data_IF_910976687102
#
_entry.id   IF_910976687102
#
_cell.length_a   1.000
_cell.length_b   1.000
_cell.length_c   1.000
_cell.angle_alpha   90.00
_cell.angle_beta   90.00
_cell.angle_gamma   90.00
#
_symmetry.space_group_name_H-M   'P 1'
#
loop_
_entity.id
_entity.type
_entity.pdbx_description
1 polymer ?
#
# COMPACT_ATOMS: atom_id res chain seq x y z
N UNK A 1 31.14 -15.67 -16.72
CA UNK A 1 31.16 -14.41 -16.81
C UNK A 1 31.33 -13.62 -17.86
N UNK A 2 30.58 -13.60 -18.55
CA UNK A 2 30.73 -12.40 -20.57
C UNK A 2 30.17 -11.61 -20.18
N UNK A 3 30.71 -10.30 -20.86
CA UNK A 3 30.50 -8.96 -20.96
C UNK A 3 29.65 -9.21 -22.60
N UNK A 4 28.63 -8.23 -22.32
CA UNK A 4 28.06 -8.43 -23.27
C UNK A 4 27.43 -6.25 -23.35
N UNK A 5 27.69 -5.99 -24.93
CA UNK A 5 27.52 -4.33 -25.32
C UNK A 5 26.42 -4.27 -26.31
N UNK A 6 25.39 -5.01 -26.91
CA UNK A 6 24.17 -4.86 -27.59
C UNK A 6 23.62 -6.58 -27.50
N UNK A 7 22.57 -5.94 -28.04
CA UNK A 7 21.50 -7.12 -28.17
C UNK A 7 21.90 -8.32 -28.94
N UNK A 8 22.59 -8.67 -29.65
CA UNK A 8 23.42 -10.08 -30.44
C UNK A 8 23.75 -10.72 -29.66
N UNK A 9 25.01 -9.90 -28.84
CA UNK A 9 25.44 -10.59 -27.86
C UNK A 9 25.38 -11.25 -26.70
N UNK A 10 24.22 -10.22 -26.03
CA UNK A 10 23.17 -10.99 -25.13
C UNK A 10 22.03 -11.93 -25.24
N UNK A 11 21.84 -12.29 -26.64
CA UNK A 11 20.88 -13.42 -26.96
C UNK A 11 22.19 -14.64 -27.17
N UNK A 12 23.09 -14.00 -27.96
CA UNK A 12 23.91 -15.47 -27.82
C UNK A 12 24.61 -16.22 -26.46
N UNK A 13 24.93 -15.01 -25.54
CA UNK A 13 25.45 -15.44 -24.21
C UNK A 13 23.87 -16.11 -23.78
N UNK A 14 22.62 -15.83 -23.44
CA UNK A 14 21.82 -16.61 -23.26
C UNK A 14 21.55 -17.84 -23.66
N UNK A 15 21.71 -17.76 -25.24
CA UNK A 15 21.53 -19.17 -26.17
C UNK A 15 22.57 -20.07 -25.75
N UNK A 16 24.12 -19.82 -24.92
CA UNK A 16 25.06 -20.42 -24.89
C UNK A 16 25.23 -20.56 -23.30
N UNK A 17 24.01 -20.65 -23.08
CA UNK A 17 23.38 -21.32 -21.37
C UNK A 17 24.43 -20.63 -20.56
N UNK A 18 24.88 -19.04 -20.69
CA UNK A 18 26.06 -18.39 -19.93
C UNK A 18 24.69 -17.84 -18.47
N UNK A 19 25.27 -18.02 -17.33
CA UNK A 19 24.37 -17.47 -16.44
C UNK A 19 24.94 -16.19 -15.51
N UNK A 20 25.67 -15.89 -16.34
CA UNK A 20 26.76 -15.07 -15.30
C UNK A 20 27.24 -13.81 -16.43
N UNK A 21 26.40 -12.38 -16.75
CA UNK A 21 26.12 -11.83 -17.65
C UNK A 21 26.70 -10.34 -17.28
N UNK A 22 27.48 -9.71 -17.60
CA UNK A 22 27.79 -7.97 -17.36
C UNK A 22 27.03 -7.13 -18.69
N UNK A 23 26.31 -5.93 -18.61
CA UNK A 23 26.09 -5.29 -19.58
C UNK A 23 27.01 -4.31 -19.31
N UNK A 24 27.73 -3.82 -20.11
CA UNK A 24 28.71 -2.76 -20.74
C UNK A 24 28.05 -1.62 -21.47
N UNK A 25 26.63 -1.78 -21.81
CA UNK A 25 26.36 -0.56 -22.68
C UNK A 25 24.65 -0.61 -22.84
N UNK A 26 24.04 0.54 -23.15
CA UNK A 26 22.50 0.72 -23.24
C UNK A 26 22.32 0.38 -24.34
N UNK A 27 21.10 -1.09 -24.57
CA UNK A 27 20.56 -1.69 -25.69
C UNK A 27 19.01 -1.79 -25.64
N UNK A 28 18.31 -1.56 -27.19
CA UNK A 28 16.95 -1.89 -26.72
C UNK A 28 17.03 -2.90 -27.51
N UNK A 29 15.76 -3.75 -27.15
CA UNK A 29 14.97 -5.43 -27.73
C UNK A 29 13.68 -4.59 -27.70
N UNK A 30 13.21 -5.52 -29.20
CA UNK A 30 11.88 -5.30 -29.34
C UNK A 30 10.83 -6.52 -28.62
N UNK A 31 11.65 -7.51 -28.04
CA UNK A 31 10.64 -8.57 -27.54
C UNK A 31 11.54 -8.66 -26.04
N UNK A 32 10.29 -9.51 -25.01
CA UNK A 32 10.76 -9.66 -23.85
C UNK A 32 11.92 -10.55 -23.89
N UNK A 33 12.71 -10.87 -22.86
CA UNK A 33 13.83 -11.52 -22.81
C UNK A 33 13.70 -12.70 -21.41
N UNK A 34 13.42 -13.81 -22.10
CA UNK A 34 13.51 -14.90 -20.82
C UNK A 34 14.99 -15.08 -20.48
N UNK A 35 14.57 -15.25 -18.61
CA UNK A 35 16.41 -15.33 -18.54
C UNK A 35 16.35 -16.58 -17.65
N UNK A 36 17.12 -17.35 -17.85
CA UNK A 36 17.01 -19.33 -17.33
C UNK A 36 17.77 -19.19 -15.94
N UNK A 37 16.68 -20.05 -15.15
CA UNK A 37 17.05 -20.21 -13.65
C UNK A 37 19.01 -20.26 -13.19
N UNK A 38 19.19 -19.87 -12.52
CA UNK A 38 20.27 -19.23 -11.71
C UNK A 38 21.18 -18.43 -12.53
N UNK A 39 20.66 -17.28 -13.28
CA UNK A 39 21.44 -15.90 -14.20
C UNK A 39 21.59 -15.02 -13.14
N UNK A 40 22.85 -14.48 -12.96
CA UNK A 40 23.21 -13.27 -12.43
C UNK A 40 23.38 -12.42 -14.01
N UNK A 41 22.47 -11.18 -13.86
CA UNK A 41 22.58 -10.22 -14.70
C UNK A 41 22.65 -9.18 -13.56
N UNK A 42 24.30 -8.15 -14.28
CA UNK A 42 24.33 -6.63 -13.68
C UNK A 42 25.32 -5.79 -14.73
N UNK A 43 24.74 -4.57 -14.45
CA UNK A 43 25.13 -3.98 -15.37
C UNK A 43 26.47 -2.92 -14.60
N UNK A 44 27.16 -2.84 -15.88
CA UNK A 44 28.77 -2.24 -15.40
C UNK A 44 28.75 -0.52 -16.07
N UNK A 45 28.86 0.18 -14.65
CA UNK A 45 29.06 1.50 -15.12
C UNK A 45 29.69 1.97 -16.55
N UNK A 46 29.52 2.84 -17.10
CA UNK A 46 30.11 3.45 -18.80
C UNK A 46 31.00 4.16 -18.43
N UNK A 47 32.16 4.65 -19.15
CA UNK A 47 33.13 5.66 -19.03
C UNK A 47 32.46 6.75 -18.30
N UNK A 48 31.72 6.92 -18.71
CA UNK A 48 30.88 8.37 -17.71
C UNK A 48 30.58 7.90 -16.68
N UNK A 49 30.05 7.36 -15.56
CA UNK A 49 30.29 6.51 -14.54
C UNK A 49 28.59 5.92 -14.38
N UNK A 50 27.83 6.18 -15.64
CA UNK A 50 26.17 6.36 -15.70
C UNK A 50 26.24 4.84 -16.09
N UNK A 51 25.32 3.80 -15.11
CA UNK A 51 24.75 2.30 -15.43
C UNK A 51 23.91 2.60 -16.61
N UNK A 52 24.06 1.62 -17.52
CA UNK A 52 23.29 1.13 -18.66
C UNK A 52 21.88 0.86 -18.83
N UNK A 53 20.96 1.93 -19.46
CA UNK A 53 20.06 1.27 -19.34
C UNK A 53 19.29 0.59 -20.61
N UNK A 54 18.44 -0.48 -19.85
CA UNK A 54 17.67 -1.35 -20.90
C UNK A 54 16.47 -0.95 -21.36
N UNK A 55 16.19 -0.92 -22.58
CA UNK A 55 15.00 -0.47 -23.45
C UNK A 55 14.13 -1.61 -23.97
N UNK A 56 12.81 -1.79 -23.71
CA UNK A 56 12.02 -2.63 -23.89
C UNK A 56 10.78 -1.67 -24.70
N UNK A 57 11.30 -1.46 -26.20
CA UNK A 57 10.12 -0.62 -26.99
C UNK A 57 8.69 -0.41 -26.85
N UNK A 58 8.13 -1.83 -27.13
CA UNK A 58 6.94 -2.18 -27.39
C UNK A 58 6.33 -3.30 -26.49
N UNK A 59 6.69 -3.79 -25.50
CA UNK A 59 6.96 -4.96 -25.00
C UNK A 59 7.12 -5.33 -23.44
N UNK A 60 7.04 -6.12 -22.89
CA UNK A 60 7.11 -6.61 -21.51
C UNK A 60 8.59 -6.36 -21.12
N UNK A 61 9.69 -6.71 -20.45
CA UNK A 61 11.14 -6.67 -19.93
C UNK A 61 11.43 -7.61 -20.06
N UNK A 62 11.94 -8.38 -18.62
CA UNK A 62 12.35 -9.74 -18.39
C UNK A 62 11.79 -10.88 -17.80
N UNK A 63 11.60 -12.04 -18.11
CA UNK A 63 10.66 -13.00 -17.57
C UNK A 63 12.06 -13.70 -16.82
N UNK A 64 11.49 -14.31 -15.87
CA UNK A 64 12.45 -15.24 -14.84
C UNK A 64 11.71 -16.75 -15.08
N UNK A 65 12.72 -17.62 -15.01
CA UNK A 65 12.15 -19.02 -14.85
C UNK A 65 12.40 -19.59 -13.77
N UNK A 66 13.32 -19.06 -12.61
CA UNK A 66 13.69 -19.62 -11.31
C UNK A 66 14.59 -18.86 -10.64
N UNK A 67 15.65 -19.16 -9.96
CA UNK A 67 16.72 -18.38 -9.25
C UNK A 67 17.06 -17.37 -10.12
N UNK A 68 17.31 -16.11 -9.68
CA UNK A 68 17.56 -14.99 -10.12
C UNK A 68 18.25 -13.92 -9.77
N UNK A 69 19.53 -12.82 -10.31
CA UNK A 69 19.61 -12.36 -9.35
C UNK A 69 20.02 -11.14 -10.78
N UNK A 70 19.55 -9.89 -10.31
CA UNK A 70 19.42 -8.85 -11.62
C UNK A 70 19.87 -7.21 -10.59
N UNK A 71 20.97 -7.14 -10.80
CA UNK A 71 21.99 -6.00 -10.05
C UNK A 71 22.07 -4.62 -11.29
N UNK A 72 22.15 -3.49 -10.07
CA UNK A 72 22.37 -2.34 -11.01
C UNK A 72 21.69 -1.45 -11.98
N UNK A 73 20.65 -2.45 -12.41
CA UNK A 73 20.09 -2.00 -13.68
C UNK A 73 19.41 -0.91 -13.97
N UNK A 74 19.08 0.07 -15.03
CA UNK A 74 18.33 0.85 -15.70
C UNK A 74 17.01 0.19 -16.50
N UNK A 75 15.88 -0.37 -16.58
CA UNK A 75 15.48 -1.20 -17.15
C UNK A 75 13.81 -0.13 -17.31
N UNK A 76 13.77 0.15 -18.80
CA UNK A 76 12.88 0.73 -19.42
C UNK A 76 11.70 -0.10 -20.15
N UNK A 77 10.70 0.43 -19.90
CA UNK A 77 9.13 -0.10 -20.49
C UNK A 77 8.29 0.70 -20.84
N UNK A 78 7.26 0.84 -21.29
CA UNK A 78 6.58 1.48 -21.72
C UNK A 78 5.22 1.33 -20.36
N UNK A 79 4.75 2.31 -19.78
CA UNK A 79 4.34 1.96 -18.20
C UNK A 79 3.23 1.27 -18.00
N UNK A 80 2.68 1.10 -18.81
CA UNK A 80 1.63 -0.23 -19.37
C UNK A 80 2.26 -1.88 -19.40
N UNK A 81 3.28 -1.97 -18.84
CA UNK A 81 4.15 -3.39 -19.56
C UNK A 81 4.29 -3.90 -17.95
N UNK A 82 5.09 -5.08 -18.03
CA UNK A 82 5.60 -5.74 -17.12
C UNK A 82 7.23 -5.88 -17.42
N UNK A 83 7.75 -4.86 -16.72
CA UNK A 83 8.90 -4.86 -16.66
C UNK A 83 9.82 -6.11 -16.67
N UNK A 84 9.38 -6.78 -15.35
CA UNK A 84 10.09 -7.32 -14.53
C UNK A 84 8.72 -8.47 -14.14
N UNK A 85 9.15 -9.81 -14.67
CA UNK A 85 7.42 -10.16 -14.48
C UNK A 85 8.36 -12.03 -14.14
N UNK A 86 7.62 -13.00 -13.80
CA UNK A 86 7.96 -14.65 -13.85
C UNK A 86 7.04 -15.27 -15.17
N UNK A 87 7.74 -16.30 -15.30
CA UNK A 87 6.99 -16.87 -16.70
C UNK A 87 5.29 -17.52 -16.03
N UNK A 88 4.64 -17.09 -16.87
CA UNK A 88 2.94 -17.87 -16.32
C UNK A 88 3.43 -19.30 -16.13
N UNK A 89 3.49 -19.98 -17.18
CA UNK A 89 3.51 -21.35 -16.80
C UNK A 89 5.04 -22.01 -16.27
N UNK A 90 5.12 -22.23 -14.66
CA UNK A 90 5.58 -22.61 -13.46
C UNK A 90 5.48 -23.54 -13.66
N UNK A 91 6.48 -24.72 -13.58
CA UNK A 91 6.78 -26.10 -13.52
C UNK A 91 7.46 -26.89 -12.11
N UNK A 92 8.07 -25.72 -11.60
CA UNK A 92 8.52 -26.79 -10.39
C UNK A 92 7.66 -25.68 -9.37
N UNK A 93 8.49 -26.96 -7.99
CA UNK A 93 7.43 -26.46 -6.95
C UNK A 93 7.98 -25.87 -6.39
N UNK A 94 9.35 -25.04 -6.52
CA UNK A 94 10.23 -24.09 -5.69
C UNK A 94 10.73 -23.36 -7.27
N UNK A 95 10.27 -22.41 -6.91
CA UNK A 95 11.28 -21.03 -8.00
C UNK A 95 12.54 -20.79 -7.07
N UNK A 96 12.73 -21.21 -6.35
CA UNK A 96 14.08 -20.71 -5.77
C UNK A 96 14.33 -19.34 -5.49
N UNK A 97 15.23 -18.53 -5.40
CA UNK A 97 15.58 -17.11 -4.58
C UNK A 97 15.89 -16.08 -6.00
N UNK A 98 15.13 -14.88 -5.75
CA UNK A 98 15.22 -13.68 -6.75
C UNK A 98 15.58 -12.53 -5.88
N UNK A 99 16.58 -11.89 -6.41
CA UNK A 99 17.70 -10.77 -6.04
C UNK A 99 17.17 -9.97 -6.85
N UNK A 100 16.86 -8.49 -6.48
CA UNK A 100 16.55 -7.23 -7.24
C UNK A 100 16.87 -6.44 -6.37
N UNK A 101 18.02 -6.17 -7.13
CA UNK A 101 19.26 -4.68 -5.95
C UNK A 101 19.63 -3.79 -6.65
N UNK A 102 19.53 -3.00 -6.12
CA UNK A 102 19.66 -1.41 -6.78
C UNK A 102 19.33 -0.79 -8.59
N UNK A 103 18.07 -1.17 -8.15
CA UNK A 103 17.05 -1.10 -9.54
C UNK A 103 16.46 0.20 -10.08
N UNK A 104 16.35 0.60 -10.71
CA UNK A 104 15.74 1.89 -11.44
C UNK A 104 14.46 1.38 -12.50
N UNK A 105 13.61 1.28 -12.52
CA UNK A 105 12.50 0.32 -13.38
C UNK A 105 11.44 1.62 -13.65
N UNK A 106 11.16 1.58 -15.04
CA UNK A 106 9.81 2.11 -15.71
C UNK A 106 8.89 0.92 -15.75
N UNK A 107 7.65 0.95 -15.86
CA UNK A 107 6.92 -0.17 -15.75
C UNK A 107 6.47 -0.84 -14.89
N UNK A 108 5.83 -2.39 -14.45
CA UNK A 108 5.40 -3.16 -13.27
C UNK A 108 6.70 -4.04 -12.76
N UNK A 109 6.97 -4.34 -11.81
CA UNK A 109 7.56 -5.72 -11.03
C UNK A 109 6.65 -6.63 -10.81
N UNK A 110 6.14 -7.37 -11.31
CA UNK A 110 5.53 -8.30 -11.24
C UNK A 110 5.95 -9.91 -10.88
N UNK A 111 6.11 -10.01 -9.99
CA UNK A 111 6.06 -11.54 -8.86
C UNK A 111 5.04 -12.20 -8.66
N UNK A 112 4.30 -12.84 -9.22
CA UNK A 112 3.54 -13.92 -9.32
C UNK A 112 3.15 -15.26 -8.98
N UNK A 113 2.99 -15.92 -8.46
CA UNK A 113 3.59 -17.22 -8.09
C UNK A 113 2.06 -17.94 -8.48
N UNK A 114 2.54 -19.30 -8.50
CA UNK A 114 1.50 -20.36 -9.74
C UNK A 114 1.71 -21.82 -9.19
N UNK A 115 0.56 -22.17 -9.57
CA UNK A 115 0.97 -23.83 -9.05
C UNK A 115 1.37 -24.30 -10.86
N UNK A 116 3.00 -24.93 -10.41
CA UNK A 116 2.58 -26.09 -8.96
C UNK A 116 3.68 -25.54 -8.11
N UNK A 117 4.24 -24.15 -8.07
CA UNK A 117 5.28 -23.42 -6.97
C UNK A 117 4.45 -23.41 -5.96
N UNK A 118 5.16 -23.84 -4.63
CA UNK A 118 4.82 -24.11 -3.17
C UNK A 118 6.21 -22.99 -2.48
N UNK A 119 7.14 -22.90 -3.31
CA UNK A 119 8.34 -21.98 -2.31
C UNK A 119 9.20 -21.12 -3.10
N UNK A 120 9.76 -20.06 -2.80
CA UNK A 120 10.02 -19.35 -3.61
C UNK A 120 10.51 -18.31 -2.36
N UNK A 121 12.03 -17.57 -1.91
CA UNK A 121 12.19 -16.29 -1.62
C UNK A 121 12.77 -15.01 -2.76
N UNK A 122 11.87 -14.17 -2.37
CA UNK A 122 12.52 -12.80 -3.10
C UNK A 122 13.38 -11.59 -1.87
N UNK A 123 14.15 -11.41 -2.83
CA UNK A 123 15.24 -10.20 -1.78
C UNK A 123 14.58 -9.23 -2.58
N UNK A 124 14.67 -7.94 -2.20
CA UNK A 124 14.59 -6.58 -2.93
C UNK A 124 15.19 -5.49 -2.32
N UNK A 125 16.35 -5.32 -2.75
CA UNK A 125 17.15 -3.80 -2.09
C UNK A 125 17.57 -2.64 -3.04
N UNK A 126 17.28 -1.58 -2.27
CA UNK A 126 17.36 -0.57 -3.07
C UNK A 126 16.58 -0.60 -4.49
N UNK A 127 15.47 -0.61 -4.40
CA UNK A 127 14.79 -0.41 -5.64
C UNK A 127 13.20 0.35 -6.07
N UNK A 128 13.40 1.32 -7.26
CA UNK A 128 12.34 2.37 -7.65
C UNK A 128 11.76 2.32 -8.58
N UNK A 129 10.55 1.90 -8.50
CA UNK A 129 9.65 2.08 -9.63
C UNK A 129 9.38 3.36 -9.62
N UNK A 130 9.76 4.17 -11.05
CA UNK A 130 9.47 5.63 -11.42
C UNK A 130 7.98 5.63 -12.09
N UNK A 131 7.40 4.56 -12.78
CA UNK A 131 6.34 4.55 -13.29
C UNK A 131 6.18 3.34 -13.72
N UNK A 132 4.33 3.57 -13.64
CA UNK A 132 3.84 2.08 -14.34
C UNK A 132 1.80 2.63 -14.20
N UNK A 133 1.48 1.77 -15.12
CA UNK A 133 0.09 1.66 -15.39
C UNK A 133 -0.56 0.30 -14.84
N UNK A 134 -1.25 -0.31 -14.10
CA UNK A 134 -1.39 -1.37 -13.54
C UNK A 134 -3.19 -1.83 -14.03
N UNK A 135 -3.69 -0.75 -14.18
CA UNK A 135 -5.60 -1.10 -14.44
C UNK A 135 -5.93 -1.72 -14.79
N UNK A 136 -4.79 -2.22 -16.00
CA UNK A 136 -5.70 -3.45 -16.82
C UNK A 136 -5.51 -4.83 -16.54
N UNK A 137 -4.51 -5.17 -15.28
CA UNK A 137 -4.13 -6.37 -15.27
C UNK A 137 -5.44 -7.75 -14.39
N UNK A 138 -5.44 -8.53 -14.58
CA UNK A 138 -6.91 -9.40 -14.18
C UNK A 138 -6.96 -9.44 -13.19
N UNK A 139 -5.77 -10.29 -12.07
CA UNK A 139 -5.25 -10.74 -11.30
C UNK A 139 -5.47 -9.97 -10.37
N UNK A 140 -6.82 -9.78 -9.54
CA UNK A 140 -7.27 -8.60 -8.38
C UNK A 140 -7.93 -9.39 -7.35
N UNK A 141 -7.50 -8.98 -6.19
CA UNK A 141 -7.97 -9.41 -5.04
C UNK A 141 -9.42 -8.92 -4.59
N UNK A 142 -10.53 -9.57 -4.76
CA UNK A 142 -11.88 -9.39 -4.51
C UNK A 142 -12.41 -9.93 -2.60
N UNK A 143 -12.25 -8.46 -2.14
CA UNK A 143 -13.26 -8.29 -0.76
C UNK A 143 -14.07 -7.69 -0.53
N UNK A 144 -15.26 -7.33 0.25
CA UNK A 144 -15.90 -6.30 0.15
C UNK A 144 -16.83 -5.72 -0.37
N UNK A 145 -16.89 -6.10 -1.55
CA UNK A 145 -17.47 -5.79 -2.57
C UNK A 145 -16.92 -4.96 -3.71
N UNK A 146 -15.33 -4.92 -3.16
CA UNK A 146 -14.93 -3.96 -4.67
C UNK A 146 -13.26 -5.29 -4.79
N UNK A 147 -12.68 -4.74 -5.77
CA UNK A 147 -11.63 -4.95 -6.49
C UNK A 147 -10.59 -4.55 -6.27
N UNK A 148 -9.39 -5.14 -5.73
CA UNK A 148 -8.04 -4.55 -5.62
C UNK A 148 -6.75 -3.93 -7.09
N UNK A 149 -6.96 -3.09 -7.44
CA UNK A 149 -6.02 -3.53 -8.44
C UNK A 149 -4.14 -3.56 -8.02
N UNK A 150 -3.27 -3.88 -8.72
CA UNK A 150 -2.60 -4.31 -8.62
C UNK A 150 -1.30 -3.36 -8.27
N UNK A 151 -0.25 -3.70 -7.50
CA UNK A 151 0.73 -2.82 -7.60
C UNK A 151 1.67 -2.32 -8.93
N UNK A 152 2.31 -1.33 -8.74
CA UNK A 152 3.64 -0.87 -9.37
C UNK A 152 4.59 -1.92 -8.78
N UNK A 153 4.95 -2.28 -7.83
CA UNK A 153 5.60 -3.52 -7.18
C UNK A 153 4.65 -4.19 -6.51
N UNK A 154 4.51 -5.73 -7.26
CA UNK A 154 3.26 -6.58 -7.13
C UNK A 154 4.02 -7.88 -6.55
N UNK A 155 4.32 -8.47 -5.01
CA UNK A 155 4.46 -10.03 -5.28
C UNK A 155 3.15 -10.38 -4.05
N UNK A 156 2.36 -11.65 -5.12
CA UNK A 156 1.58 -12.37 -5.08
C UNK A 156 1.48 -13.87 -5.40
N UNK A 157 1.45 -14.50 -4.07
CA UNK A 157 1.37 -15.62 -4.20
C UNK A 157 -0.08 -16.07 -4.33
N UNK A 158 -0.24 -16.25 -6.10
CA UNK A 158 -1.49 -16.32 -6.38
C UNK A 158 -1.87 -18.02 -6.61
N UNK A 159 -1.24 -18.99 -5.33
CA UNK A 159 -1.54 -20.69 -5.47
C UNK A 159 -2.97 -20.65 -4.75
N UNK A 160 -3.80 -21.37 -4.80
CA UNK A 160 -4.62 -22.26 -3.92
C UNK A 160 -4.04 -22.63 -2.73
N UNK A 161 -3.11 -23.68 -2.77
CA UNK A 161 -2.68 -25.25 -1.75
C UNK A 161 -2.07 -23.95 -0.87
N UNK A 162 -2.99 -24.62 0.02
CA UNK A 162 -2.26 -23.30 1.42
C UNK A 162 -0.99 -23.64 2.20
N UNK A 163 -0.79 -24.96 1.57
CA UNK A 163 1.18 -25.37 2.05
C UNK A 163 1.77 -24.42 1.28
N UNK A 164 1.57 -23.60 0.09
CA UNK A 164 1.91 -22.62 -0.78
C UNK A 164 2.28 -21.34 0.28
N UNK A 165 3.63 -21.39 0.45
CA UNK A 165 4.71 -20.03 1.26
C UNK A 165 5.50 -19.37 0.24
N UNK A 166 5.58 -17.83 0.23
CA UNK A 166 6.73 -17.44 -0.88
C UNK A 166 7.18 -16.29 0.41
N UNK A 167 8.40 -16.55 0.44
CA UNK A 167 9.00 -15.51 1.48
C UNK A 167 9.71 -14.07 1.44
N UNK A 168 9.83 -13.14 1.91
CA UNK A 168 10.44 -12.18 1.43
C UNK A 168 11.24 -11.21 2.16
N UNK A 169 12.38 -10.18 1.74
CA UNK A 169 13.10 -9.29 2.61
C UNK A 169 12.78 -8.14 1.24
N UNK A 170 12.19 -6.96 2.08
CA UNK A 170 12.12 -5.96 1.12
C UNK A 170 12.48 -4.73 1.88
N UNK A 171 13.69 -4.28 1.34
CA UNK A 171 14.53 -3.03 1.80
C UNK A 171 14.99 -1.95 0.36
N UNK A 172 14.46 -1.12 1.28
CA UNK A 172 14.31 0.58 0.89
C UNK A 172 13.77 0.16 -1.10
N UNK A 173 12.56 -0.17 -0.89
CA UNK A 173 11.83 0.32 -1.86
C UNK A 173 10.68 1.63 -1.93
N UNK A 174 10.97 2.12 -3.24
CA UNK A 174 10.35 3.62 -3.88
C UNK A 174 9.30 3.69 -4.84
N UNK A 175 8.43 4.26 -4.87
CA UNK A 175 7.49 4.38 -6.10
C UNK A 175 6.75 5.72 -6.41
N UNK A 176 6.72 5.71 -8.02
CA UNK A 176 6.62 6.95 -8.37
C UNK A 176 7.69 8.38 -7.41
N UNK A 177 7.31 9.59 -7.78
CA UNK A 177 7.64 10.73 -7.68
C UNK A 177 6.59 11.76 -7.38
N UNK A 178 6.77 12.45 -6.57
CA UNK A 178 5.75 14.04 -6.69
C UNK A 178 5.89 14.77 -7.92
N UNK A 179 4.58 14.32 -8.40
CA UNK A 179 3.66 15.14 -9.66
C UNK A 179 4.14 13.61 -10.55
N UNK A 180 4.09 13.22 -10.46
CA UNK A 180 4.53 11.37 -10.73
C UNK A 180 4.43 10.29 -10.62
N UNK A 181 2.93 9.90 -9.47
CA UNK A 181 2.43 8.59 -9.30
C UNK A 181 2.53 7.42 -10.46
N UNK A 182 2.77 6.57 -9.62
CA UNK A 182 2.40 5.44 -10.22
C UNK A 182 0.84 5.06 -10.67
N UNK A 183 0.44 4.49 -11.74
CA UNK A 183 -0.78 4.70 -12.03
C UNK A 183 -1.73 3.17 -11.32
N UNK A 184 -2.79 2.91 -10.52
CA UNK A 184 -2.90 1.74 -9.76
C UNK A 184 -2.06 2.11 -8.32
N UNK A 185 -1.96 1.12 -7.84
CA UNK A 185 -1.73 0.60 -6.15
C UNK A 185 -0.06 0.80 -6.44
N UNK A 186 0.57 0.97 -5.37
CA UNK A 186 1.98 1.50 -5.25
C UNK A 186 2.60 0.14 -4.62
N UNK A 187 2.78 -0.23 -3.72
CA UNK A 187 3.20 -1.74 -3.18
C UNK A 187 2.35 -2.25 -2.42
N UNK A 188 2.47 -3.53 -3.72
CA UNK A 188 0.97 -4.39 -3.21
C UNK A 188 1.84 -5.82 -2.90
N UNK A 189 1.10 -6.15 -1.45
CA UNK A 189 1.73 -7.66 -1.00
C UNK A 189 0.49 -8.89 -1.04
N UNK A 190 0.20 -10.31 -1.22
CA UNK A 190 -1.07 -10.78 -1.38
C UNK A 190 -0.63 -12.27 -1.22
N UNK A 191 -1.25 -12.88 -0.33
CA UNK A 191 -1.56 -14.73 -0.61
C UNK A 191 -3.10 -14.68 -1.71
N UNK A 192 -3.17 -15.58 -1.35
CA UNK A 192 -4.67 -16.39 -2.24
C UNK A 192 -5.34 -15.72 -1.94
N UNK A 193 -5.70 -16.24 -0.65
CA UNK A 193 -6.68 -15.89 0.04
C UNK A 193 -6.44 -15.57 1.68
N UNK A 194 -7.56 -16.29 2.49
CA UNK A 194 -7.29 -16.16 3.86
C UNK A 194 -6.98 -18.02 4.69
N UNK A 195 -6.71 -18.52 3.26
CA UNK A 195 -6.92 -20.15 3.38
C UNK A 195 -5.84 -20.74 2.44
N UNK A 196 -5.22 -19.88 1.70
CA UNK A 196 -4.68 -20.23 0.35
C UNK A 196 -3.17 -20.44 0.31
N UNK A 197 -2.50 -19.82 -0.73
CA UNK A 197 -1.02 -19.97 -0.53
C UNK A 197 -0.83 -18.00 0.24
N UNK A 198 0.48 -17.91 0.86
CA UNK A 198 0.18 -17.30 2.31
C UNK A 198 1.73 -16.23 1.49
N UNK A 199 1.90 -15.08 1.81
CA UNK A 199 2.81 -14.02 1.88
C UNK A 199 3.84 -14.12 3.08
N UNK A 200 4.78 -14.20 3.56
CA UNK A 200 5.74 -14.22 4.90
C UNK A 200 6.73 -13.17 4.73
N UNK A 201 7.08 -12.05 5.03
CA UNK A 201 7.91 -11.02 4.95
C UNK A 201 8.41 -10.27 6.19
N UNK A 202 9.19 -10.64 7.03
CA UNK A 202 10.06 -10.33 8.10
C UNK A 202 10.39 -8.86 8.61
N UNK A 203 11.24 -8.45 7.47
CA UNK A 203 11.57 -6.90 7.45
C UNK A 203 10.98 -6.37 5.96
N UNK A 204 10.08 -5.29 5.95
CA UNK A 204 10.51 -4.15 5.05
C UNK A 204 10.46 -3.01 5.40
N UNK A 205 11.12 -2.75 4.09
CA UNK A 205 11.75 -0.99 4.71
C UNK A 205 11.25 -0.31 2.78
N UNK A 206 10.48 0.98 2.87
CA UNK A 206 10.20 1.48 2.42
C UNK A 206 10.45 2.87 2.30
N UNK A 207 11.00 3.62 1.04
CA UNK A 207 11.37 4.91 1.15
C UNK A 207 9.84 5.63 0.28
N UNK A 208 9.69 6.52 -0.51
CA UNK A 208 8.55 7.37 -1.13
C UNK A 208 7.20 6.74 -2.01
N UNK A 209 6.56 6.88 -1.66
CA UNK A 209 5.08 6.04 -2.54
C UNK A 209 4.33 7.09 -2.75
N UNK A 210 4.37 7.29 -4.13
CA UNK A 210 2.77 7.86 -4.57
C UNK A 210 2.40 7.17 -5.83
N UNK A 211 1.26 7.16 -5.73
CA UNK A 211 -0.06 6.36 -6.60
C UNK A 211 -1.29 6.96 -6.55
N UNK A 212 -2.15 6.70 -7.93
CA UNK A 212 -2.67 7.38 -8.22
C UNK A 212 -4.00 5.98 -8.87
N UNK A 213 -5.19 5.64 -8.47
CA UNK A 213 -5.94 4.40 -9.12
C UNK A 213 -6.45 4.82 -10.32
N UNK A 214 -6.37 6.05 -10.71
CA UNK A 214 -7.29 7.11 -11.87
C UNK A 214 -8.99 6.43 -11.82
N UNK A 215 -9.40 5.88 -10.53
CA UNK A 215 -10.60 4.87 -10.05
C UNK A 215 -11.59 6.33 -11.10
N UNK A 216 -12.41 6.49 -11.92
CA UNK A 216 -13.49 7.32 -12.35
C UNK A 216 -14.84 7.51 -11.15
N UNK A 217 -15.19 8.65 -10.87
CA UNK A 217 -15.98 8.56 -9.95
C UNK A 217 -17.21 8.23 -10.32
N UNK A 218 -17.92 8.01 -9.05
CA UNK A 218 -18.91 6.80 -8.83
C UNK A 218 -18.69 5.72 -9.04
N UNK A 219 -17.74 4.91 -9.30
CA UNK A 219 -16.94 3.82 -9.35
C UNK A 219 -16.50 3.16 -8.11
N UNK A 220 -17.20 2.30 -7.50
CA UNK A 220 -17.64 1.82 -6.20
C UNK A 220 -16.87 0.25 -5.74
N UNK A 221 -16.80 -0.12 -6.80
CA UNK A 221 -16.58 -1.77 -7.09
C UNK A 221 -14.54 -1.37 -7.03
N UNK A 222 -14.37 -0.93 -7.24
CA UNK A 222 -12.61 -0.88 -7.40
C UNK A 222 -12.07 0.35 -6.51
N UNK A 223 -11.05 -0.24 -5.81
CA UNK A 223 -10.51 0.54 -4.61
C UNK A 223 -8.44 0.27 -5.22
N UNK A 224 -7.62 1.64 -4.82
CA UNK A 224 -6.01 0.83 -4.94
C UNK A 224 -5.57 1.81 -3.22
N UNK A 225 -4.51 0.90 -3.76
CA UNK A 225 -3.71 1.42 -1.89
C UNK A 225 -2.19 1.72 -2.66
N UNK A 226 -1.76 3.30 -1.81
CA UNK A 226 -0.44 3.31 -2.12
C UNK A 226 0.83 2.25 -1.18
N UNK A 227 0.20 1.81 -0.20
CA UNK A 227 0.88 0.45 0.77
C UNK A 227 -0.15 -0.42 1.07
N UNK A 228 -0.24 -1.61 0.23
CA UNK A 228 -1.66 -2.70 0.15
C UNK A 228 -1.14 -4.08 0.66
N UNK A 229 -1.61 -4.41 1.83
CA UNK A 229 -0.87 -5.47 2.73
C UNK A 229 -2.10 -6.54 2.50
N UNK A 230 -2.82 -7.07 1.23
CA UNK A 230 -3.47 -8.20 1.03
C UNK A 230 -4.13 -9.32 2.50
N UNK A 231 -4.70 -9.93 1.81
CA UNK A 231 -5.48 -11.30 2.74
C UNK A 231 -3.94 -12.41 2.20
N UNK A 232 -3.75 -13.03 3.42
CA UNK A 232 -3.03 -14.20 3.48
C UNK A 232 -1.48 -13.54 2.92
N UNK A 233 -0.93 -12.11 3.36
CA UNK A 233 0.00 -11.37 3.64
C UNK A 233 -0.16 -11.59 5.14
N UNK A 234 1.78 -11.76 5.71
CA UNK A 234 2.14 -11.47 6.80
C UNK A 234 3.13 -10.79 7.17
N UNK A 235 3.36 -9.33 7.87
CA UNK A 235 4.27 -8.72 7.54
C UNK A 235 5.03 -8.73 9.06
N UNK A 236 5.91 -8.84 9.77
CA UNK A 236 6.25 -8.72 10.95
C UNK A 236 7.22 -7.67 11.65
N UNK A 237 7.77 -6.62 10.55
CA UNK A 237 8.08 -5.04 10.77
C UNK A 237 7.96 -4.50 9.35
N UNK A 238 7.07 -3.37 9.21
CA UNK A 238 6.82 -2.83 7.95
C UNK A 238 7.34 -0.86 8.38
N UNK A 239 8.14 -0.83 7.90
CA UNK A 239 8.99 0.78 8.09
C UNK A 239 8.72 1.54 7.08
N UNK A 240 8.11 2.67 6.76
CA UNK A 240 7.87 3.52 5.94
C UNK A 240 9.12 4.98 6.00
N UNK A 241 9.76 5.06 5.57
CA UNK A 241 11.08 6.07 5.85
C UNK A 241 10.31 7.36 5.07
N UNK A 242 9.68 7.13 3.69
CA UNK A 242 9.80 8.19 2.77
C UNK A 242 8.36 8.19 3.12
N UNK A 243 7.54 9.36 2.06
CA UNK A 243 6.60 10.27 1.99
C UNK A 243 5.48 9.55 1.68
N UNK A 244 4.62 9.12 1.58
CA UNK A 244 3.03 7.88 1.22
C UNK A 244 2.21 8.81 0.83
N UNK A 245 2.11 8.85 -0.71
CA UNK A 245 0.88 9.81 -1.59
C UNK A 245 -0.17 9.32 -1.90
N UNK A 246 -1.51 9.05 -1.84
CA UNK A 246 -2.21 9.23 -2.86
C UNK A 246 -3.13 10.11 -3.18
N UNK A 247 -3.50 9.84 -4.55
CA UNK A 247 -4.36 11.53 -5.36
C UNK A 247 -5.89 10.99 -6.24
N UNK A 248 -5.96 9.70 -6.45
CA UNK A 248 -6.78 9.13 -6.98
C UNK A 248 -8.44 8.60 -5.97
N UNK A 249 -9.12 8.79 -6.71
CA UNK A 249 -11.10 8.54 -5.85
C UNK A 249 -10.89 6.70 -5.19
N UNK A 250 -11.23 6.62 -3.98
CA UNK A 250 -10.95 5.44 -3.40
C UNK A 250 -9.98 4.67 -3.28
N UNK A 251 -8.71 5.46 -3.37
CA UNK A 251 -7.43 5.41 -2.92
C UNK A 251 -7.04 5.62 -1.54
N UNK A 252 -6.80 4.10 -1.17
CA UNK A 252 -6.78 3.98 0.65
C UNK A 252 -4.78 4.49 0.05
N UNK A 253 -4.14 5.02 1.72
CA UNK A 253 -3.20 5.50 1.35
C UNK A 253 -2.10 4.24 2.06
N UNK A 254 -2.76 3.69 3.32
CA UNK A 254 -2.19 2.83 4.09
C UNK A 254 -3.28 1.67 3.97
N UNK A 255 -3.37 0.76 3.40
CA UNK A 255 -4.51 -0.14 3.66
C UNK A 255 -4.00 -1.64 4.23
N UNK A 256 -4.34 -2.40 5.23
CA UNK A 256 -4.46 -3.56 5.49
C UNK A 256 -5.52 -4.66 5.95
N UNK A 257 -5.48 -5.55 5.12
CA UNK A 257 -6.69 -6.61 5.23
C UNK A 257 -5.47 -7.97 5.18
N UNK A 258 -4.44 -8.02 5.07
CA UNK A 258 -3.95 -9.22 5.85
C UNK A 258 -3.41 -8.89 7.69
N UNK A 259 -1.93 -9.64 7.74
CA UNK A 259 -1.85 -9.38 8.91
C UNK A 259 -0.01 -8.52 9.32
N UNK A 260 -0.18 -7.39 10.29
CA UNK A 260 1.09 -6.76 10.05
C UNK A 260 1.25 -6.92 11.76
N UNK A 261 2.70 -6.91 12.79
CA UNK A 261 2.97 -6.95 13.58
C UNK A 261 3.33 -5.61 14.50
N UNK A 262 4.35 -4.77 13.00
CA UNK A 262 4.34 -3.67 13.52
C UNK A 262 4.62 -2.86 12.11
N UNK A 263 3.38 -2.18 12.24
CA UNK A 263 3.77 -0.81 11.23
C UNK A 263 4.31 0.62 11.29
N UNK A 264 5.63 0.89 11.58
CA UNK A 264 6.12 2.32 11.83
C UNK A 264 6.10 3.01 10.40
N UNK A 265 5.33 4.50 10.41
CA UNK A 265 5.20 5.60 9.40
C UNK A 265 6.01 6.79 10.01
N UNK A 266 7.41 7.17 9.36
CA UNK A 266 8.28 8.20 9.93
C UNK A 266 8.10 9.68 9.33
N UNK A 267 7.36 9.46 7.94
CA UNK A 267 6.79 10.51 7.26
C UNK A 267 5.31 10.80 7.10
N UNK A 268 4.92 11.99 5.99
CA UNK A 268 3.52 12.42 6.11
C UNK A 268 2.69 11.27 5.27
N UNK A 269 1.60 11.47 5.79
CA UNK A 269 0.41 10.29 4.89
C UNK A 269 -0.30 11.05 4.50
N UNK A 270 -0.62 11.35 2.97
CA UNK A 270 -1.62 12.22 2.39
C UNK A 270 -2.28 11.28 1.00
N UNK A 271 -3.61 11.87 1.38
CA UNK A 271 -4.60 11.10 0.69
C UNK A 271 -5.17 12.49 0.27
N UNK A 272 -5.69 12.60 -0.99
CA UNK A 272 -6.13 14.11 -2.06
C UNK A 272 -7.27 13.52 -2.72
N UNK A 273 -7.33 11.71 -2.86
CA UNK A 273 -9.02 12.04 -3.86
C UNK A 273 -10.31 11.33 -2.36
N UNK A 274 -10.94 11.89 -3.68
CA UNK A 274 -12.53 11.46 -2.96
C UNK A 274 -13.06 10.00 -2.04
N UNK A 275 -13.17 9.98 -0.99
CA UNK A 275 -13.44 8.81 -0.25
C UNK A 275 -12.04 7.69 0.07
N UNK A 276 -10.74 8.54 -0.16
CA UNK A 276 -9.47 7.59 -0.04
C UNK A 276 -9.40 8.37 1.86
N UNK A 277 -8.47 7.02 1.75
CA UNK A 277 -8.49 6.87 4.01
C UNK A 277 -6.75 6.67 3.67
N UNK A 278 -6.56 7.93 4.76
CA UNK A 278 -4.92 7.66 5.25
C UNK A 278 -4.28 6.30 6.08
N UNK A 279 -5.15 5.79 7.08
CA UNK A 279 -5.26 4.42 7.41
C UNK A 279 -6.45 3.64 7.63
N UNK A 280 -6.44 2.35 6.64
CA UNK A 280 -7.83 1.54 6.97
C UNK A 280 -7.79 0.25 7.46
N UNK A 281 -7.76 -0.32 8.29
CA UNK A 281 -7.80 -1.85 8.42
C UNK A 281 -8.74 -2.45 8.54
N UNK A 282 -8.74 -3.52 8.12
CA UNK A 282 -9.54 -4.57 8.19
C UNK A 282 -9.02 -6.52 8.10
N UNK A 283 -7.70 -6.05 8.49
CA UNK A 283 -6.98 -7.28 8.90
C UNK A 283 -6.72 -7.23 10.58
N UNK A 284 -5.30 -8.05 10.82
CA UNK A 284 -4.69 -8.01 12.19
C UNK A 284 -3.97 -6.70 11.94
N UNK A 285 -3.34 -5.56 12.89
CA UNK A 285 -2.54 -4.71 12.98
C UNK A 285 -2.02 -4.94 14.51
N UNK A 286 -1.08 -5.36 14.73
CA UNK A 286 -0.56 -5.41 16.62
C UNK A 286 -0.52 -3.85 16.97
N UNK A 287 0.88 -3.27 16.27
CA UNK A 287 1.27 -2.24 16.59
C UNK A 287 1.24 -0.58 15.58
N UNK A 288 0.95 -0.17 14.96
CA UNK A 288 0.81 0.91 14.15
C UNK A 288 0.77 2.56 15.00
N UNK A 289 1.96 2.92 13.95
CA UNK A 289 3.03 4.26 14.72
C UNK A 289 2.93 5.24 13.63
N UNK A 290 2.14 6.23 13.41
CA UNK A 290 2.90 7.32 12.44
C UNK A 290 2.98 8.71 13.52
N UNK A 291 4.57 8.88 13.05
CA UNK A 291 5.17 9.52 13.64
C UNK A 291 5.16 11.43 13.66
N UNK A 292 4.53 11.13 12.04
CA UNK A 292 3.61 12.56 11.32
C UNK A 292 2.57 12.33 11.20
N UNK A 293 1.40 13.74 11.53
CA UNK A 293 0.17 13.87 11.23
C UNK A 293 -0.30 12.90 9.63
N UNK A 294 -1.28 12.49 10.15
CA UNK A 294 -1.93 11.89 8.71
C UNK A 294 -3.36 13.22 8.03
N UNK A 295 -3.22 13.31 7.13
CA UNK A 295 -3.71 14.51 6.46
C UNK A 295 -4.40 13.93 5.12
N UNK A 296 -5.86 14.53 5.06
CA UNK A 296 -6.94 13.91 3.80
C UNK A 296 -7.68 14.68 3.28
N UNK A 297 -8.02 15.02 2.00
CA UNK A 297 -8.36 15.97 1.64
C UNK A 297 -9.41 15.59 0.35
N UNK A 298 -10.09 14.67 0.01
CA UNK A 298 -11.32 14.45 -0.46
C UNK A 298 -12.54 14.46 0.53
N UNK A 299 -13.21 14.93 -0.38
CA UNK A 299 -14.75 14.36 0.09
C UNK A 299 -15.24 13.42 0.79
N UNK A 300 -15.53 13.05 1.57
CA UNK A 300 -16.05 11.69 2.21
C UNK A 300 -14.82 11.17 2.56
N UNK A 301 -13.52 11.78 2.48
CA UNK A 301 -12.21 11.26 3.09
C UNK A 301 -12.01 10.70 4.44
N UNK A 302 -11.20 9.61 5.20
CA UNK A 302 -10.94 9.42 6.35
C UNK A 302 -9.79 9.52 6.64
N UNK A 303 -9.12 10.19 7.99
CA UNK A 303 -7.67 10.04 8.25
C UNK A 303 -7.43 8.42 8.90
N UNK A 304 -8.31 7.84 9.59
CA UNK A 304 -8.28 6.26 10.04
C UNK A 304 -9.52 5.64 10.30
N UNK A 305 -9.36 4.80 9.77
CA UNK A 305 -10.86 3.52 9.82
C UNK A 305 -10.72 2.74 10.64
N UNK A 306 -11.08 2.04 11.28
CA UNK A 306 -11.15 0.47 11.58
C UNK A 306 -12.68 0.28 11.21
N UNK A 307 -12.33 -0.79 10.11
CA UNK A 307 -13.24 -1.30 9.27
C UNK A 307 -13.76 -2.49 9.84
N UNK A 308 -12.83 -3.44 10.02
CA UNK A 308 -13.16 -4.89 9.91
C UNK A 308 -11.75 -5.17 10.87
N UNK A 309 -11.66 -6.70 11.55
CA UNK A 309 -10.90 -7.59 12.16
C UNK A 309 -10.44 -6.49 13.35
N UNK A 310 -8.65 -6.31 13.79
CA UNK A 310 -8.61 -5.19 14.78
C UNK A 310 -7.31 -4.96 15.20
N UNK A 311 -7.31 -4.14 15.56
CA UNK A 311 -6.08 -3.33 15.79
C UNK A 311 -5.70 -3.29 17.36
N UNK A 312 -4.40 -3.39 17.82
CA UNK A 312 -4.15 -3.47 19.29
C UNK A 312 -3.62 -2.63 20.08
N UNK A 313 -2.69 -2.15 19.05
CA UNK A 313 -2.55 -0.39 19.65
C UNK A 313 -2.07 0.44 18.62
N UNK A 314 -2.58 1.69 18.24
CA UNK A 314 -2.38 2.51 17.34
C UNK A 314 -2.11 3.91 17.86
N UNK A 315 -0.79 4.52 17.44
CA UNK A 315 -0.42 5.58 17.94
C UNK A 315 -0.26 6.73 17.04
N UNK A 316 -0.89 7.84 16.96
CA UNK A 316 -0.62 8.84 15.88
C UNK A 316 0.03 10.44 16.65
N UNK A 317 0.97 10.91 15.32
CA UNK A 317 0.98 12.18 15.97
C UNK A 317 -0.08 13.44 15.91
N UNK A 318 -1.04 13.12 14.70
CA UNK A 318 -2.37 13.84 14.99
C UNK A 318 -3.02 13.66 13.69
N UNK A 319 -4.00 14.24 13.44
CA UNK A 319 -4.84 14.00 12.45
C UNK A 319 -5.91 14.96 11.80
N UNK A 320 -5.67 15.49 10.52
CA UNK A 320 -6.58 16.28 9.73
C UNK A 320 -7.07 15.90 8.78
N UNK A 321 -7.99 16.13 8.58
CA UNK A 321 -9.01 16.26 7.61
C UNK A 321 -10.05 17.25 7.04
N UNK A 322 -10.00 17.67 5.43
CA UNK A 322 -10.68 18.20 4.68
C UNK A 322 -11.68 17.64 3.96
N UNK A 323 -12.57 19.24 3.58
CA UNK A 323 -13.92 18.78 2.97
C UNK A 323 -14.83 18.04 3.56
N UNK A 324 -16.11 18.37 3.09
CA UNK A 324 -17.02 17.50 3.44
C UNK A 324 -17.17 16.41 3.84
N UNK A 325 -18.00 15.72 4.79
CA UNK A 325 -18.14 14.26 5.24
C UNK A 325 -16.44 13.56 5.12
N UNK A 326 -15.79 14.52 5.32
CA UNK A 326 -14.23 14.33 6.42
C UNK A 326 -14.47 13.39 7.30
N UNK A 327 -13.64 12.46 7.70
CA UNK A 327 -13.83 11.82 8.68
C UNK A 327 -12.34 11.62 9.58
N UNK A 328 -12.14 12.26 10.80
CA UNK A 328 -10.89 12.38 11.52
C UNK A 328 -10.54 10.46 11.82
N UNK A 329 -11.15 9.80 12.70
CA UNK A 329 -11.37 8.86 13.21
C UNK A 329 -12.87 8.06 13.52
N UNK A 330 -12.58 6.94 12.42
CA UNK A 330 -13.86 5.89 12.78
C UNK A 330 -13.42 4.61 13.09
N UNK A 331 -14.36 4.24 14.11
CA UNK A 331 -14.38 2.60 14.77
C UNK A 331 -15.50 2.01 14.52
N UNK A 332 -15.60 1.03 13.70
CA UNK A 332 -16.37 0.43 13.60
C UNK A 332 -16.33 -1.02 14.43
N UNK A 333 -14.92 -1.67 14.63
CA UNK A 333 -14.65 -3.10 15.31
C UNK A 333 -13.96 -2.84 16.19
N UNK A 334 -13.25 -3.83 17.09
CA UNK A 334 -12.47 -4.06 17.83
C UNK A 334 -11.01 -2.91 18.01
N UNK A 335 -10.57 -1.91 18.79
CA UNK A 335 -9.24 -1.38 18.66
C UNK A 335 -8.81 -1.93 20.32
N UNK A 336 -7.90 -2.28 20.57
CA UNK A 336 -7.20 -2.24 21.99
C UNK A 336 -6.83 -0.96 22.62
N UNK A 337 -5.64 -0.46 22.31
CA UNK A 337 -5.06 1.23 22.82
C UNK A 337 -5.26 1.78 21.87
N UNK A 338 -5.86 3.19 21.77
CA UNK A 338 -5.42 4.48 20.34
C UNK A 338 -5.02 5.36 21.18
N UNK A 339 -4.03 6.41 20.84
CA UNK A 339 -3.31 7.23 21.05
C UNK A 339 -2.89 8.48 20.31
N UNK A 340 -3.35 9.70 20.47
CA UNK A 340 -3.15 10.60 19.51
C UNK A 340 -2.39 11.65 20.33
N UNK A 341 -1.16 12.28 20.13
CA UNK A 341 -0.31 13.07 20.47
C UNK A 341 -0.68 14.31 20.24
N UNK A 342 -1.00 14.93 19.17
CA UNK A 342 -1.86 16.06 18.54
C UNK A 342 -3.15 16.12 18.90
N UNK A 343 -3.45 16.68 17.67
CA UNK A 343 -5.35 17.48 17.83
C UNK A 343 -5.78 16.13 16.64
N UNK A 344 -7.23 15.75 16.93
CA UNK A 344 -7.96 15.28 15.58
C UNK A 344 -9.22 16.76 15.21
N UNK A 345 -8.47 16.68 14.05
CA UNK A 345 -9.41 18.37 13.50
C UNK A 345 -9.68 17.42 11.98
N UNK A 346 -10.98 18.01 12.29
CA UNK A 346 -11.74 18.06 11.03
C UNK A 346 -12.55 19.18 10.07
N UNK A 347 -12.44 19.58 8.88
CA UNK A 347 -12.74 20.84 8.28
C UNK A 347 -14.05 20.23 7.44
N UNK A 348 -15.11 20.69 7.57
CA UNK A 348 -16.40 20.86 6.20
C UNK A 348 -17.28 20.61 6.85
N UNK A 349 -18.51 20.28 6.26
CA UNK A 349 -19.78 19.66 6.51
C UNK A 349 -20.19 18.68 6.21
N UNK A 350 -21.59 18.58 5.44
CA UNK A 350 -22.05 17.40 5.50
C UNK A 350 -21.58 16.87 3.44
N UNK A 351 -21.19 15.85 3.07
CA UNK A 351 -20.67 15.47 1.97
C UNK A 351 -20.72 13.74 1.31
N UNK A 352 -20.71 13.70 0.34
CA UNK A 352 -20.72 12.28 -0.10
C UNK A 352 -19.21 11.15 0.31
N UNK A 353 -19.69 10.15 0.43
CA UNK A 353 -18.49 9.07 0.77
C UNK A 353 -19.12 7.58 0.18
N UNK A 354 -18.09 7.25 0.12
CA UNK A 354 -18.08 5.52 -0.28
C UNK A 354 -17.94 4.61 1.03
N UNK A 355 -18.88 3.61 1.56
CA UNK A 355 -18.93 3.32 2.45
C UNK A 355 -19.39 1.74 1.89
N UNK A 356 -18.31 0.52 2.01
CA UNK A 356 -18.85 -0.92 1.52
C UNK A 356 -19.30 -1.58 0.06
N UNK A 357 -18.53 0.04 -0.48
CA UNK A 357 -19.20 0.11 -2.49
C UNK A 357 -20.46 0.86 -2.57
N UNK A 358 -20.90 1.40 -1.37
CA UNK A 358 -22.48 2.18 -1.71
C UNK A 358 -21.93 3.69 -1.02
N UNK A 359 -22.15 5.11 -2.18
CA UNK A 359 -22.21 6.34 -1.37
C UNK A 359 -23.66 6.91 -0.55
N UNK A 360 -22.59 7.32 0.17
CA UNK A 360 -23.64 7.74 1.37
C UNK A 360 -23.49 9.32 1.70
N UNK A 361 -24.53 10.05 2.25
CA UNK A 361 -24.54 11.38 2.74
C UNK A 361 -23.59 10.96 4.53
N UNK A 362 -22.50 11.42 4.64
CA UNK A 362 -21.95 11.81 5.58
C UNK A 362 -21.48 13.09 6.48
N UNK A 363 -21.86 13.54 7.60
CA UNK A 363 -21.00 14.88 8.09
C UNK A 363 -19.75 14.41 8.74
N UNK A 364 -18.95 15.66 8.75
CA UNK A 364 -17.53 15.65 8.94
C UNK A 364 -17.57 15.40 10.37
N UNK A 365 -16.76 14.48 11.30
CA UNK A 365 -16.94 14.22 12.47
C UNK A 365 -15.39 13.70 12.65
N UNK A 366 -15.10 14.20 14.13
CA UNK A 366 -13.48 14.09 14.40
C UNK A 366 -13.56 12.88 14.92
N UNK A 367 -14.31 12.31 15.81
CA UNK A 367 -14.55 11.51 16.05
C UNK A 367 -15.80 10.27 15.97
N UNK A 368 -16.10 9.40 15.56
CA UNK A 368 -17.07 8.38 15.18
C UNK A 368 -17.15 7.03 15.76
N UNK A 369 -17.80 7.05 16.62
CA UNK A 369 -17.65 5.32 16.77
C UNK A 369 -19.14 4.85 16.23
N UNK A 370 -19.11 3.47 15.40
CA UNK A 370 -20.25 3.14 15.00
C UNK A 370 -20.52 1.69 15.60
N UNK A 371 -21.88 1.58 15.19
CA UNK A 371 -22.07 -0.03 15.73
C UNK A 371 -21.52 -1.01 15.68
N UNK A 372 -21.11 -1.88 17.14
CA UNK A 372 -20.30 -2.75 17.08
C UNK A 372 -18.55 -2.17 17.39
N UNK A 373 -18.11 -1.22 17.62
CA UNK A 373 -17.26 0.10 17.65
C UNK A 373 -16.70 -0.81 19.22
N UNK A 374 -15.50 -1.09 19.12
CA UNK A 374 -15.26 -0.55 20.76
C UNK A 374 -13.77 -0.56 20.66
N UNK A 375 -13.63 0.37 21.66
CA UNK A 375 -12.58 0.80 22.20
C UNK A 375 -11.92 0.83 23.35
N UNK A 376 -10.81 -0.38 23.76
CA UNK A 376 -10.06 -0.07 25.09
C UNK A 376 -10.13 1.12 25.87
N UNK A 377 -9.22 1.36 24.97
CA UNK A 377 -8.30 2.70 25.47
C UNK A 377 -8.25 3.95 24.40
N UNK A 378 -8.86 5.18 24.86
CA UNK A 378 -8.24 5.98 23.90
C UNK A 378 -7.58 7.26 25.03
N UNK A 379 -6.24 7.89 24.53
CA UNK A 379 -5.42 8.92 24.76
C UNK A 379 -5.59 9.67 23.63
N UNK A 380 -6.29 11.06 24.10
CA UNK A 380 -5.67 12.38 22.96
C UNK A 380 -5.05 13.55 24.21
N UNK A 381 -3.68 13.77 24.08
CA UNK A 381 -3.07 14.33 24.29
C UNK A 381 -3.47 16.00 23.99
N UNK A 382 -3.44 16.20 22.45
CA UNK A 382 -4.30 17.85 21.62
C UNK A 382 -5.76 17.16 22.10
N UNK A 383 -6.21 18.30 21.92
CA UNK A 383 -7.80 18.80 21.11
C UNK A 383 -8.29 17.68 19.98
N UNK A 384 -9.65 17.60 20.36
CA UNK A 384 -10.75 16.90 19.26
C UNK A 384 -11.71 18.39 18.77
N UNK A 385 -11.93 18.38 17.45
CA UNK A 385 -12.01 19.57 17.37
C UNK A 385 -12.83 19.82 15.85
N UNK A 386 -14.49 19.67 15.44
CA UNK A 386 -14.63 19.93 14.09
C UNK A 386 -15.83 21.63 14.01
N UNK A 387 -15.17 21.57 12.52
CA UNK A 387 -15.06 23.43 11.89
C UNK A 387 -16.56 23.56 11.41
N UNK A 388 -16.91 22.26 11.07
CA UNK A 388 -18.12 22.06 10.10
C UNK A 388 -19.56 23.20 10.48
N UNK A 389 -20.50 23.42 9.43
CA UNK A 389 -21.72 24.27 10.03
C UNK A 389 -22.68 23.06 10.47
N UNK A 390 -23.33 22.84 11.68
CA UNK A 390 -24.43 21.51 11.62
C UNK A 390 -23.70 20.23 11.77
N UNK A 391 -22.63 19.95 12.41
CA UNK A 391 -21.92 19.07 12.42
C UNK A 391 -21.80 18.86 13.86
N UNK A 392 -21.49 17.64 14.38
CA UNK A 392 -21.02 16.98 15.53
C UNK A 392 -19.55 16.87 15.64
N UNK A 393 -18.93 16.77 16.84
CA UNK A 393 -17.62 16.72 17.00
C UNK A 393 -17.20 15.12 17.61
N UNK A 394 -18.02 14.51 18.27
CA UNK A 394 -17.55 13.38 18.50
C UNK A 394 -19.41 12.24 18.39
N UNK A 395 -19.24 11.59 17.90
CA UNK A 395 -20.70 10.96 17.98
C UNK A 395 -20.10 9.35 18.63
N UNK A 396 -21.26 8.18 19.11
CA UNK A 396 -21.60 7.21 19.39
C UNK A 396 -22.80 6.60 18.96
N UNK A 397 -22.89 5.34 18.23
CA UNK A 397 -23.95 4.91 18.07
C UNK A 397 -23.87 3.77 19.42
N UNK A 398 -25.25 3.12 19.66
CA UNK A 398 -26.05 2.79 20.37
C UNK A 398 -25.32 1.32 20.75
N UNK A 399 -24.62 0.67 19.69
CA UNK A 399 -23.88 -0.18 20.42
C UNK A 399 -22.22 -0.30 20.39
N UNK A 400 -21.96 1.17 20.30
CA UNK A 400 -20.38 1.43 20.75
C UNK A 400 -20.12 1.57 22.15
N UNK A 401 -18.96 1.00 22.39
CA UNK A 401 -17.98 0.96 23.47
C UNK A 401 -16.58 1.78 23.76
N UNK A 402 -16.39 2.82 24.41
CA UNK A 402 -15.32 3.08 25.00
C UNK A 402 -14.82 2.85 26.33
N UNK A 403 -14.11 1.90 26.87
CA UNK A 403 -13.42 1.43 28.37
C UNK A 403 -12.89 2.58 29.37
N UNK A 404 -12.42 3.26 28.63
CA UNK A 404 -11.17 4.21 29.44
C UNK A 404 -10.92 5.45 27.90
N UNK A 405 -10.87 6.49 28.52
CA UNK A 405 -10.80 7.94 27.86
C UNK A 405 -9.81 8.76 28.63
N UNK A 406 -9.00 9.30 27.91
CA UNK A 406 -7.89 10.17 28.92
C UNK A 406 -8.06 11.40 27.51
N UNK A 407 -8.47 12.36 27.64
CA UNK A 407 -8.30 13.86 26.22
C UNK A 407 -7.79 14.53 27.34
N UNK A 408 -6.56 15.30 27.18
CA UNK A 408 -6.43 16.77 28.04
C UNK A 408 -6.22 17.89 27.46
N UNK A 409 -6.90 17.97 25.97
CA UNK A 409 -7.11 19.40 25.56
C UNK A 409 -8.98 19.07 25.48
N UNK A 410 -9.21 20.42 24.47
CA UNK A 410 -10.89 20.32 24.84
C UNK A 410 -11.71 19.64 23.63
N UNK A 411 -12.84 19.67 23.92
CA UNK A 411 -13.33 19.14 22.83
C UNK A 411 -14.58 20.07 21.91
N UNK A 412 -13.89 20.73 21.05
CA UNK A 412 -15.21 21.47 20.61
C UNK A 412 -15.72 21.63 19.35
N UNK A 413 -16.89 22.06 18.93
CA UNK A 413 -17.61 22.57 17.81
C UNK A 413 -17.93 23.91 17.28
N UNK A 414 -16.56 23.72 16.06
CA UNK A 414 -16.69 25.62 15.96
C UNK A 414 -17.47 25.93 15.07
N UNK A 415 -18.17 25.05 14.63
CA UNK A 415 -19.59 25.71 13.28
C UNK A 415 -20.70 26.21 14.21
N UNK A 416 -21.33 27.22 12.91
CA UNK A 416 -22.90 27.66 13.46
C UNK A 416 -23.96 26.01 13.73
N UNK A 417 -24.53 26.23 14.58
CA UNK A 417 -25.38 25.02 15.26
C UNK A 417 -25.26 23.87 15.14
N UNK A 418 -23.50 23.93 15.31
CA UNK A 418 -22.67 22.39 15.84
C UNK A 418 -22.58 22.09 16.61
N UNK A 419 -22.53 20.83 17.53
CA UNK A 419 -22.21 20.32 18.97
C UNK A 419 -20.85 19.32 18.80
N UNK A 420 -20.51 19.77 20.16
CA UNK A 420 -19.71 18.93 20.68
C UNK A 420 -19.52 17.43 20.61
N UNK A 421 -20.76 17.14 20.87
CA UNK A 421 -21.86 15.36 21.36
C UNK A 421 -23.03 15.34 20.66
N UNK A 422 -22.97 14.29 20.44
CA UNK A 422 -24.23 14.02 19.69
C UNK A 422 -25.33 13.76 20.92
N UNK A 423 -25.14 13.23 21.84
CA UNK A 423 -25.93 12.80 23.15
C UNK A 423 -25.14 13.60 24.65
N UNK A 424 -26.18 13.46 25.63
CA UNK A 424 -25.75 13.84 27.36
C UNK A 424 -24.59 12.81 27.73
N UNK A 425 -25.56 11.57 26.86
CA UNK A 425 -24.69 10.09 27.71
C UNK A 425 -23.49 10.27 26.97
N UNK A 426 -22.97 10.12 25.73
CA UNK A 426 -21.65 10.86 24.86
C UNK A 426 -20.32 11.37 25.45
N UNK A 427 -21.40 12.58 26.35
CA UNK A 427 -20.70 13.67 26.42
C UNK A 427 -20.46 13.19 28.36
N UNK A 428 -21.10 12.72 28.61
CA UNK A 428 -21.04 11.86 30.36
C UNK A 428 -19.98 11.01 29.78
N UNK A 429 -19.06 10.54 29.03
CA UNK A 429 -18.24 9.39 28.87
C UNK A 429 -16.67 10.14 29.17
N UNK A 430 -17.10 11.15 28.52
CA UNK A 430 -15.73 12.23 28.24
C UNK A 430 -15.06 13.37 29.18
N UNK A 431 -16.27 13.21 29.92
CA UNK A 431 -15.92 13.99 31.59
C UNK A 431 -15.54 13.27 32.45
N UNK A 432 -15.76 11.87 32.74
CA UNK A 432 -14.59 11.32 33.94
C UNK A 432 -13.34 10.90 33.26
#
# INVERSE_FOLDING_TARGET
MVYVSNPIEMTKALSSGETVIDITRSMAFANPIYLPNGIQLSAIPQENGVLPTIFFSHSDGFILTGSSRLQNLSVVTLQDKKTIQLTSQQVAESFGTIHLENLTVDGQISLIFRTPTLKAHVVTKNVHVASSDTKTYLEQPQKYGVNVLQGAYTLYNFNANKDSLITASIDNLSIGSEGHPAIGSGVFISGFNDQGGRVDIDQMTLGDVYSTGLIPQGVADFITGAVFVVYGAHISHLIQNGKTVTYGVNDMVLDAWGQVDEWVVNDDVISYGQSGVGFVNFGTVNHFKANKAIFTYGTGARAYNQYDGTLKEGYFAGIQTFNNGAVGIQISKKVGKLVVDGDIVTQGGLGQSLVKGVNVDLPAYALSMKDGGQLESLTVTGNIISHGDKVTTVTMEDGALIHHIEVTGQIEANGQDSQAFDTDQTKALFKG
#
